data_IF_547752519969
#
_entry.id   IF_547752519969
#
_cell.length_a   1.000
_cell.length_b   1.000
_cell.length_c   1.000
_cell.angle_alpha   90.00
_cell.angle_beta   90.00
_cell.angle_gamma   90.00
#
_symmetry.space_group_name_H-M   'P 1'
#
loop_
_entity.id
_entity.type
_entity.pdbx_description
1 polymer ?
#
# COMPACT_ATOMS: atom_id res chain seq x y z
N UNK A 1 -7.67 -8.21 10.49
CA UNK A 1 -7.59 -7.13 9.27
C UNK A 1 -7.01 -7.87 8.23
N UNK A 2 -7.32 -7.68 7.18
CA UNK A 2 -7.04 -8.65 5.90
C UNK A 2 -6.02 -7.57 5.13
N UNK A 3 -4.73 -7.86 4.61
CA UNK A 3 -4.18 -7.05 3.58
C UNK A 3 -4.33 -8.09 2.21
N UNK A 4 -4.86 -7.01 0.95
CA UNK A 4 -4.89 -7.73 -0.12
C UNK A 4 -3.41 -6.99 -0.88
N UNK A 5 -2.60 -8.45 -1.11
CA UNK A 5 -1.37 -7.86 -1.77
C UNK A 5 -0.70 -9.11 -2.67
N UNK A 6 0.31 -8.38 -3.61
CA UNK A 6 0.95 -9.40 -3.93
C UNK A 6 2.59 -9.23 -3.55
N UNK A 7 3.33 -10.59 -2.96
CA UNK A 7 4.11 -10.58 -2.16
C UNK A 7 5.23 -10.54 -3.19
N UNK A 8 6.46 -9.47 -2.52
CA UNK A 8 7.58 -9.00 -4.03
C UNK A 8 7.33 -7.37 -4.96
N UNK A 9 6.03 -7.01 -4.81
CA UNK A 9 5.91 -6.09 -5.40
C UNK A 9 6.31 -4.56 -4.36
N UNK A 10 6.40 -3.26 -4.82
CA UNK A 10 7.23 -2.53 -4.30
C UNK A 10 6.22 -1.99 -2.91
N UNK A 11 5.33 -1.32 -3.40
CA UNK A 11 4.02 -0.76 -2.53
C UNK A 11 3.63 -1.90 -1.38
N UNK A 12 2.78 -3.07 -1.92
CA UNK A 12 3.02 -4.59 -1.02
C UNK A 12 4.12 -4.33 0.10
N UNK A 13 5.70 -4.15 -0.40
CA UNK A 13 6.85 -4.63 0.63
C UNK A 13 6.57 -3.08 1.73
N UNK A 14 6.40 -1.69 1.88
CA UNK A 14 6.04 -1.33 2.45
C UNK A 14 4.77 -1.75 3.35
N UNK A 15 4.37 -1.43 3.03
CA UNK A 15 2.76 -2.19 4.39
C UNK A 15 3.56 -3.53 5.08
N UNK A 16 4.04 -4.34 4.44
CA UNK A 16 4.65 -5.18 4.79
C UNK A 16 5.81 -4.79 6.44
N UNK A 17 6.70 -4.11 5.96
CA UNK A 17 7.86 -3.25 6.31
C UNK A 17 6.97 -2.51 8.18
N UNK A 18 5.96 -1.73 7.41
CA UNK A 18 5.07 -0.87 8.41
C UNK A 18 4.46 -1.82 9.84
N UNK A 19 3.87 -3.11 9.06
CA UNK A 19 3.23 -3.74 10.30
C UNK A 19 4.36 -4.91 10.95
N UNK A 20 5.90 -5.15 10.51
CA UNK A 20 6.57 -5.45 10.98
C UNK A 20 7.54 -4.63 12.17
N UNK A 21 7.18 -3.26 11.62
CA UNK A 21 7.69 -1.93 12.57
C UNK A 21 6.51 -2.02 13.82
N UNK A 22 5.69 -2.49 13.78
CA UNK A 22 4.47 -2.09 14.72
C UNK A 22 4.16 -3.35 15.26
N UNK A 23 4.84 -4.57 15.28
CA UNK A 23 4.53 -5.47 15.87
C UNK A 23 3.37 -6.43 15.12
N UNK A 24 2.75 -6.02 14.39
CA UNK A 24 1.15 -6.37 13.73
C UNK A 24 1.19 -7.61 12.79
N UNK A 25 2.40 -8.08 11.92
CA UNK A 25 2.59 -8.84 11.19
C UNK A 25 1.59 -10.20 11.46
N UNK A 26 1.76 -10.73 12.88
CA UNK A 26 0.91 -11.56 12.95
C UNK A 26 -0.50 -11.52 13.46
N UNK A 27 -1.16 -10.09 13.32
CA UNK A 27 -2.65 -9.93 13.52
C UNK A 27 -3.31 -9.73 12.30
N UNK A 28 -2.41 -9.91 10.94
CA UNK A 28 -2.53 -9.31 9.72
C UNK A 28 -3.13 -10.78 8.94
N UNK A 29 -4.04 -11.34 8.31
CA UNK A 29 -4.30 -12.33 7.41
C UNK A 29 -3.68 -11.35 5.98
N UNK A 30 -2.86 -12.09 5.27
CA UNK A 30 -2.22 -11.67 3.74
C UNK A 30 -3.14 -12.59 3.07
N UNK A 31 -3.97 -12.02 1.87
CA UNK A 31 -4.68 -12.14 0.65
C UNK A 31 -4.24 -12.15 -0.60
N UNK A 32 -3.36 -13.08 -1.25
CA UNK A 32 -2.91 -12.72 -2.12
C UNK A 32 -3.76 -12.32 -3.64
N UNK A 33 -3.36 -11.34 -4.15
CA UNK A 33 -4.13 -11.25 -5.47
C UNK A 33 -3.12 -11.58 -6.78
N UNK A 34 -3.06 -12.26 -7.44
CA UNK A 34 -2.45 -12.84 -8.93
C UNK A 34 -2.62 -11.47 -9.92
N UNK A 35 -2.00 -10.32 -9.73
CA UNK A 35 -1.52 -9.10 -10.33
C UNK A 35 -0.72 -9.48 -11.46
N UNK A 36 0.21 -10.38 -11.83
CA UNK A 36 0.42 -10.99 -13.11
C UNK A 36 -0.66 -11.65 -14.12
N UNK A 37 -1.37 -11.83 -13.06
CA UNK A 37 -2.55 -12.73 -13.84
C UNK A 37 -3.63 -11.77 -14.19
N UNK A 38 -3.36 -10.64 -14.06
CA UNK A 38 -4.38 -9.46 -13.98
C UNK A 38 -5.90 -9.70 -12.97
N UNK A 39 -5.60 -9.99 -11.77
CA UNK A 39 -6.94 -10.25 -10.76
C UNK A 39 -7.43 -8.73 -10.13
N UNK A 40 -6.21 -7.88 -10.22
CA UNK A 40 -6.41 -6.60 -9.65
C UNK A 40 -7.69 -5.76 -10.90
N UNK A 41 -7.44 -6.11 -11.88
CA UNK A 41 -8.20 -5.64 -12.86
C UNK A 41 -9.87 -6.09 -13.09
N UNK A 42 -9.90 -6.64 -11.91
CA UNK A 42 -11.52 -7.28 -12.29
C UNK A 42 -12.25 -6.46 -11.41
N UNK A 43 -13.92 -6.92 -11.83
CA UNK A 43 -14.38 -6.19 -11.66
C UNK A 43 -14.43 -6.22 -9.59
N UNK A 44 -14.63 -7.61 -9.30
CA UNK A 44 -14.31 -7.73 -8.09
C UNK A 44 -13.34 -7.37 -7.06
N UNK A 45 -12.14 -6.86 -7.45
CA UNK A 45 -11.00 -6.50 -7.02
C UNK A 45 -11.14 -5.03 -7.15
N UNK A 46 -11.71 -4.04 -8.46
CA UNK A 46 -12.35 -2.80 -8.36
C UNK A 46 -13.31 -2.17 -7.06
N UNK A 47 -13.92 -3.07 -6.98
CA UNK A 47 -15.28 -2.68 -5.70
C UNK A 47 -14.01 -2.77 -4.57
N UNK A 48 -13.24 -3.37 -4.14
CA UNK A 48 -12.07 -2.85 -2.68
C UNK A 48 -11.22 -1.81 -3.42
N UNK A 49 -10.52 -1.69 -4.45
CA UNK A 49 -10.03 -0.36 -5.16
C UNK A 49 -10.16 0.09 -5.95
N UNK A 50 -11.07 1.36 -6.47
CA UNK A 50 -11.09 1.58 -7.92
C UNK A 50 -10.14 1.99 -8.55
N UNK A 51 -8.64 2.37 -8.27
CA UNK A 51 -7.57 2.36 -8.95
C UNK A 51 -6.96 1.20 -9.35
N UNK A 52 -7.24 -0.11 -8.89
CA UNK A 52 -6.93 -1.58 -9.24
C UNK A 52 -5.72 -1.87 -8.78
N UNK A 53 -5.20 -1.27 -7.72
CA UNK A 53 -3.91 -1.49 -7.03
C UNK A 53 -4.28 -2.00 -5.39
N UNK A 54 -2.34 -2.26 -5.66
CA UNK A 54 -2.01 -3.69 -4.63
C UNK A 54 -0.98 -2.43 -3.33
N UNK A 55 -0.86 -2.52 -2.46
CA UNK A 55 -2.03 -3.59 -1.47
C UNK A 55 -3.55 -2.64 -1.04
N UNK A 56 -4.37 -3.33 -0.61
CA UNK A 56 -5.65 -2.65 0.34
C UNK A 56 -5.48 -3.09 1.54
N UNK A 57 -6.00 -2.58 2.14
CA UNK A 57 -6.23 -3.15 3.83
C UNK A 57 -7.99 -2.84 4.21
N UNK A 58 -8.72 -4.43 4.74
CA UNK A 58 -9.72 -4.63 5.18
C UNK A 58 -9.64 -4.86 6.54
N UNK A 59 -10.61 -4.02 6.96
CA UNK A 59 -10.91 -3.82 8.56
C UNK A 59 -12.47 -5.01 8.27
N UNK A 60 -12.13 -5.08 10.38
CA UNK A 60 -13.20 -6.06 10.18
C UNK A 60 -14.42 -5.82 9.99
N UNK A 61 -15.21 -4.47 9.69
CA UNK A 61 -16.83 -4.09 9.22
C UNK A 61 -16.42 -3.79 7.61
N UNK A 62 -15.61 -4.64 7.48
CA UNK A 62 -15.79 -4.26 5.75
C UNK A 62 -15.26 -3.10 5.05
N UNK A 63 -14.97 -1.88 5.81
CA UNK A 63 -13.95 -1.01 5.65
C UNK A 63 -12.87 -1.19 4.82
N UNK A 64 -12.46 -0.99 3.58
CA UNK A 64 -11.85 -0.81 2.79
C UNK A 64 -10.41 0.56 2.73
N UNK A 65 -9.30 0.31 3.04
CA UNK A 65 -8.37 1.07 2.94
C UNK A 65 -7.16 1.01 1.63
N UNK A 66 -6.99 1.62 0.92
CA UNK A 66 -5.91 1.67 0.13
C UNK A 66 -5.45 2.89 0.04
N UNK A 67 -3.99 2.90 -0.77
CA UNK A 67 -3.05 3.94 -0.76
C UNK A 67 -2.02 4.01 0.59
N UNK A 68 -0.54 3.08 0.26
CA UNK A 68 0.19 2.82 1.32
C UNK A 68 0.28 4.18 2.60
N UNK A 69 0.57 5.27 2.37
CA UNK A 69 0.36 6.43 3.05
C UNK A 69 -0.63 6.61 3.87
N UNK A 70 -1.99 5.67 3.55
CA UNK A 70 -3.28 5.79 4.13
C UNK A 70 -3.33 5.31 5.11
N UNK A 71 -2.65 3.48 4.92
CA UNK A 71 -2.97 1.56 5.15
C UNK A 71 -1.93 2.23 6.12
N UNK A 72 -0.70 3.08 6.00
CA UNK A 72 0.43 3.27 7.19
C UNK A 72 -0.12 4.52 8.36
N UNK A 73 -1.03 5.17 7.80
CA UNK A 73 -1.05 5.77 8.28
C UNK A 73 -2.36 5.13 9.99
N UNK A 74 -2.97 4.49 9.37
CA UNK A 74 -4.30 3.51 10.19
C UNK A 74 -3.46 2.99 11.43
N UNK A 75 -2.39 2.09 10.25
CA UNK A 75 -1.85 1.16 11.33
C UNK A 75 -1.10 1.80 12.36
N UNK A 76 -0.32 2.76 12.63
CA UNK A 76 0.51 3.88 13.25
C UNK A 76 -0.11 4.16 14.17
N UNK A 77 -0.97 4.28 14.00
CA UNK A 77 -2.07 5.41 15.16
C UNK A 77 -2.92 4.39 15.58
N UNK A 78 -3.16 3.21 15.88
CA UNK A 78 -3.80 1.87 16.57
C UNK A 78 -4.15 2.09 17.83
N UNK A 79 -2.54 2.51 17.87
CA UNK A 79 -2.21 2.27 20.26
C UNK A 79 -2.53 3.98 20.25
N UNK A 80 -2.71 4.77 19.41
CA UNK A 80 -2.67 6.25 20.12
C UNK A 80 -1.05 6.58 19.89
N UNK A 81 0.25 6.23 19.75
CA UNK A 81 1.37 6.13 19.90
C UNK A 81 2.14 5.93 18.79
N UNK A 82 2.06 6.87 17.61
CA UNK A 82 2.17 6.86 16.10
C UNK A 82 4.01 6.61 16.38
N UNK A 83 4.53 6.06 15.75
CA UNK A 83 6.15 6.18 15.66
C UNK A 83 6.57 6.15 14.33
N UNK A 84 5.93 5.93 13.02
CA UNK A 84 6.05 5.84 11.72
C UNK A 84 5.69 7.37 11.03
N UNK A 85 4.46 7.84 11.69
CA UNK A 85 4.12 8.91 10.79
C UNK A 85 4.56 10.10 12.24
N UNK A 86 4.44 10.47 13.05
CA UNK A 86 4.85 11.38 13.89
C UNK A 86 3.84 12.08 15.01
N UNK A 87 4.15 11.99 16.31
CA UNK A 87 3.62 12.43 17.13
C UNK A 87 3.06 14.14 17.67
N UNK A 88 4.12 14.70 17.24
CA UNK A 88 3.43 16.19 17.41
C UNK A 88 3.32 16.83 15.76
N UNK A 89 2.52 18.21 15.66
CA UNK A 89 2.08 18.99 14.58
C UNK A 89 3.30 19.10 13.34
N UNK A 90 4.56 18.96 14.18
CA UNK A 90 5.64 19.66 13.19
C UNK A 90 5.99 18.18 12.41
N UNK A 91 6.55 17.23 13.37
CA UNK A 91 7.01 15.78 12.98
C UNK A 91 5.84 15.64 11.92
N UNK A 92 4.37 15.32 11.90
CA UNK A 92 3.35 15.10 10.94
C UNK A 92 3.99 15.65 10.04
N UNK A 93 3.59 16.84 9.76
CA UNK A 93 4.15 17.86 8.45
C UNK A 93 5.66 17.42 7.67
N UNK A 94 6.46 17.27 8.64
CA UNK A 94 7.52 16.65 8.18
C UNK A 94 7.71 15.77 7.37
N UNK A 95 7.49 14.38 8.23
CA UNK A 95 7.49 13.06 7.71
C UNK A 95 6.30 13.05 6.93
N UNK A 96 5.01 13.57 6.75
CA UNK A 96 4.22 13.50 5.08
C UNK A 96 4.82 14.22 4.35
N UNK A 97 5.85 15.65 4.54
CA UNK A 97 6.27 16.19 2.91
C UNK A 97 7.41 15.37 2.72
N UNK A 98 7.81 13.91 3.26
CA UNK A 98 9.35 13.58 2.75
C UNK A 98 8.55 12.33 2.17
N UNK A 99 7.64 11.71 2.52
CA UNK A 99 7.00 10.58 2.26
C UNK A 99 6.35 11.26 0.69
N UNK A 100 5.57 11.99 0.80
CA UNK A 100 5.41 12.84 -0.45
C UNK A 100 6.11 12.89 -1.55
N UNK A 101 7.23 13.55 -1.34
CA UNK A 101 8.57 13.37 -2.49
C UNK A 101 9.22 12.03 -2.11
N UNK A 102 9.47 11.42 -1.70
CA UNK A 102 9.78 10.26 -1.94
C UNK A 102 8.60 9.28 -2.78
N UNK A 103 7.31 9.39 -2.36
CA UNK A 103 6.44 8.79 -3.95
C UNK A 103 7.04 9.09 -5.32
N UNK A 104 6.91 10.95 -5.27
CA UNK A 104 6.72 11.77 -6.57
C UNK A 104 7.89 11.28 -6.99
N UNK A 105 9.16 11.58 -6.35
CA UNK A 105 10.61 12.20 -6.80
C UNK A 105 11.53 10.57 -7.30
N UNK A 106 10.69 9.86 -6.49
CA UNK A 106 11.67 8.47 -7.13
C UNK A 106 10.82 7.40 -7.16
N UNK A 107 9.46 6.86 -6.22
CA UNK A 107 8.81 5.47 -6.40
C UNK A 107 7.84 5.09 -7.49
N UNK A 108 7.13 6.96 -7.57
CA UNK A 108 6.15 6.75 -8.75
C UNK A 108 6.92 6.84 -10.36
N UNK A 109 8.27 7.95 -9.93
CA UNK A 109 8.61 8.02 -11.20
C UNK A 109 9.43 6.11 -11.54
N UNK A 110 9.73 5.55 -10.90
CA UNK A 110 10.54 4.40 -11.61
C UNK A 110 8.96 3.26 -11.66
N UNK A 111 7.82 3.12 -11.15
CA UNK A 111 6.61 2.74 -11.33
C UNK A 111 6.17 2.93 -13.00
N UNK A 112 6.00 4.75 -13.11
CA UNK A 112 5.57 5.26 -14.51
C UNK A 112 6.94 4.46 -15.20
N UNK A 113 8.05 4.73 -15.32
CA UNK A 113 9.26 4.07 -16.23
C UNK A 113 8.64 2.12 -16.64
N UNK A 114 8.51 1.52 -14.92
CA UNK A 114 7.98 -0.06 -15.33
C UNK A 114 6.92 0.12 -16.43
N UNK A 115 5.80 0.27 -15.96
CA UNK A 115 4.66 0.57 -16.88
C UNK A 115 4.64 1.04 -18.32
N UNK A 116 5.03 1.63 -18.57
CA UNK A 116 5.17 2.78 -19.43
C UNK A 116 6.21 2.70 -20.90
N UNK A 117 8.08 2.39 -19.96
CA UNK A 117 9.10 2.89 -20.84
C UNK A 117 9.73 0.78 -20.99
N UNK A 118 9.25 -0.03 -20.49
CA UNK A 118 9.35 -1.34 -20.67
C UNK A 118 7.92 -2.11 -20.38
N UNK A 119 8.44 -3.81 -20.77
CA UNK A 119 6.96 -4.41 -21.13
C UNK A 119 6.28 -4.67 -20.10
N UNK A 120 6.79 -4.19 -18.76
CA UNK A 120 5.76 -4.03 -17.71
C UNK A 120 5.44 -5.29 -16.68
N UNK A 121 3.91 -5.40 -16.73
CA UNK A 121 2.81 -6.65 -16.16
C UNK A 121 2.96 -7.19 -17.94
N UNK A 122 3.38 -7.17 -18.83
CA UNK A 122 2.70 -7.71 -20.27
C UNK A 122 1.34 -7.22 -20.73
N UNK A 123 1.11 -7.72 -22.18
CA UNK A 123 0.52 -6.42 -22.88
C UNK A 123 -1.08 -6.83 -22.83
N UNK A 124 -1.91 -8.01 -22.05
CA UNK A 124 -2.65 -8.45 -21.55
C UNK A 124 -3.18 -7.38 -20.14
N UNK A 125 -2.50 -6.74 -19.54
CA UNK A 125 -2.54 -5.79 -18.21
C UNK A 125 -2.20 -4.62 -18.56
N UNK A 126 -0.99 -3.96 -19.20
CA UNK A 126 -0.46 -2.45 -19.30
C UNK A 126 -1.49 -2.06 -20.24
#
# INVERSE_FOLDING_TARGET
>A
MKIHDFPGFPNPARIRIALAEKGLTDKVEFIHVDVPAGEHQKEEFRRKNPSAAVPVLELEDGTMISECTAITEYIDNLNGAPTLTGSTPKQRAVTAMMQRRAEADLLDAVAAYFHHATPGLGPDIE
#
